data_IF_523163538154
#
_entry.id   IF_523163538154
#
_cell.length_a   1.000
_cell.length_b   1.000
_cell.length_c   1.000
_cell.angle_alpha   90.00
_cell.angle_beta   90.00
_cell.angle_gamma   90.00
#
_symmetry.space_group_name_H-M   'P 1'
#
loop_
_entity.id
_entity.type
_entity.pdbx_description
1 polymer ?
#
# COMPACT_ATOMS: atom_id res chain seq x y z
N UNK A 1 -58.99 56.45 -0.63
CA UNK A 1 -58.57 56.12 0.71
C UNK A 1 -58.79 55.12 1.64
N UNK A 2 -57.77 54.10 2.07
CA UNK A 2 -57.32 52.88 2.60
C UNK A 2 -57.99 51.61 1.82
N UNK A 3 -56.88 51.26 1.52
CA UNK A 3 -56.49 49.89 2.16
C UNK A 3 -57.10 48.55 2.02
N UNK A 4 -56.33 47.33 2.18
CA UNK A 4 -55.24 46.56 1.94
C UNK A 4 -54.98 45.53 1.74
N UNK A 5 -54.50 44.30 1.17
CA UNK A 5 -53.03 43.39 1.38
C UNK A 5 -54.59 41.69 1.71
N UNK A 6 -54.46 40.99 0.28
CA UNK A 6 -54.84 39.92 1.41
C UNK A 6 -53.47 39.35 0.43
N UNK A 7 -51.98 39.03 0.73
CA UNK A 7 -51.09 38.14 0.49
C UNK A 7 -50.91 36.97 1.15
N UNK A 8 -50.69 35.84 0.02
CA UNK A 8 -50.59 34.57 0.02
C UNK A 8 -49.09 34.44 0.83
N UNK A 9 -49.02 34.29 2.21
CA UNK A 9 -47.78 33.76 2.86
C UNK A 9 -47.75 32.11 2.41
N UNK A 10 -47.32 31.77 1.57
CA UNK A 10 -46.61 30.66 1.05
C UNK A 10 -45.43 30.00 1.79
N UNK A 11 -45.05 29.81 3.09
CA UNK A 11 -43.86 29.20 3.70
C UNK A 11 -43.50 28.31 4.01
N UNK A 12 -43.11 28.23 2.42
CA UNK A 12 -42.10 27.14 2.07
C UNK A 12 -40.98 26.44 3.04
N UNK A 13 -40.85 25.93 4.08
CA UNK A 13 -39.67 25.65 5.00
C UNK A 13 -38.79 24.90 4.03
N UNK A 14 -37.49 25.84 3.68
CA UNK A 14 -36.48 25.91 3.14
C UNK A 14 -35.26 24.87 4.47
N UNK A 15 -35.92 23.40 4.08
CA UNK A 15 -34.78 22.48 4.58
C UNK A 15 -33.23 22.91 4.30
N UNK A 16 -32.43 23.56 4.97
CA UNK A 16 -30.92 23.40 5.03
C UNK A 16 -30.36 22.33 4.78
N UNK A 17 -29.72 22.35 3.66
CA UNK A 17 -28.91 20.93 3.40
C UNK A 17 -28.11 20.76 4.25
N UNK A 18 -27.86 18.98 4.62
CA UNK A 18 -27.24 18.82 5.80
C UNK A 18 -25.28 19.57 5.40
N UNK A 19 -25.06 19.55 4.05
CA UNK A 19 -23.66 19.34 3.54
C UNK A 19 -23.30 21.45 3.84
N UNK A 20 -24.72 22.12 4.03
CA UNK A 20 -24.36 23.41 4.30
C UNK A 20 -23.96 23.96 5.20
N UNK A 21 -23.49 23.17 6.34
CA UNK A 21 -23.10 23.62 7.77
C UNK A 21 -21.68 23.18 7.73
N UNK A 22 -20.86 22.42 6.58
CA UNK A 22 -19.87 21.76 6.25
C UNK A 22 -19.17 22.70 5.15
N UNK A 23 -19.88 22.65 4.01
CA UNK A 23 -19.48 23.25 2.86
C UNK A 23 -19.95 24.67 2.11
N UNK A 24 -20.86 25.57 3.02
CA UNK A 24 -21.33 27.17 2.70
C UNK A 24 -20.34 27.98 3.62
N UNK A 25 -20.12 29.12 3.75
CA UNK A 25 -19.52 29.87 4.60
C UNK A 25 -20.07 31.40 3.91
N UNK A 26 -20.47 32.24 5.15
CA UNK A 26 -20.49 33.73 4.47
C UNK A 26 -21.31 33.94 3.29
N UNK A 27 -22.17 33.52 2.92
CA UNK A 27 -23.41 33.75 1.90
C UNK A 27 -22.69 33.01 0.50
N UNK A 28 -21.45 32.46 0.29
CA UNK A 28 -21.42 31.25 -0.72
C UNK A 28 -22.45 29.67 -0.32
N UNK A 29 -22.93 29.70 -1.48
CA UNK A 29 -24.04 28.15 -0.92
C UNK A 29 -23.70 27.52 -2.06
N UNK A 30 -22.69 27.47 -3.07
CA UNK A 30 -22.16 26.96 -4.43
C UNK A 30 -20.12 26.41 -3.89
N UNK A 31 -19.73 25.22 -4.70
CA UNK A 31 -18.65 24.59 -4.74
C UNK A 31 -18.71 24.87 -6.50
N UNK A 32 -16.78 24.91 -6.87
CA UNK A 32 -16.35 24.81 -7.98
C UNK A 32 -16.63 23.46 -9.03
N UNK A 33 -17.63 23.22 -10.17
CA UNK A 33 -16.87 21.57 -11.21
C UNK A 33 -15.72 21.96 -11.44
N UNK A 34 -15.16 21.06 -12.46
CA UNK A 34 -14.04 20.77 -13.04
C UNK A 34 -14.31 21.48 -14.01
N UNK A 35 -14.91 22.52 -14.81
CA UNK A 35 -15.03 23.70 -15.36
C UNK A 35 -14.80 24.73 -15.13
N UNK A 36 -15.27 24.48 -13.65
CA UNK A 36 -15.14 26.16 -13.00
C UNK A 36 -16.43 26.81 -12.78
N UNK A 37 -17.43 26.09 -13.56
CA UNK A 37 -18.89 26.64 -12.99
C UNK A 37 -19.25 25.98 -11.31
N UNK A 38 -20.74 26.86 -11.36
CA UNK A 38 -20.72 26.95 -9.86
C UNK A 38 -21.95 25.50 -9.68
N UNK A 39 -21.76 25.09 -8.62
CA UNK A 39 -22.17 23.94 -8.22
C UNK A 39 -23.19 23.85 -6.80
N UNK A 40 -24.27 23.94 -6.63
CA UNK A 40 -24.89 24.02 -5.58
C UNK A 40 -24.46 23.10 -4.67
N UNK A 41 -24.73 23.17 -3.28
CA UNK A 41 -24.07 22.49 -2.30
C UNK A 41 -25.45 21.33 -1.77
N UNK A 42 -26.52 22.37 -2.00
CA UNK A 42 -27.94 21.47 -2.12
C UNK A 42 -27.89 20.20 -2.76
N UNK A 43 -27.32 20.14 -3.96
CA UNK A 43 -27.19 18.81 -5.02
C UNK A 43 -26.50 18.13 -4.31
N UNK A 44 -25.81 18.13 -3.22
CA UNK A 44 -25.30 16.83 -2.66
C UNK A 44 -25.70 16.37 -1.55
N UNK A 45 -27.16 16.64 -1.22
CA UNK A 45 -28.20 15.78 -0.35
C UNK A 45 -28.66 14.48 -0.53
N UNK A 46 -28.65 14.03 0.40
CA UNK A 46 -29.07 12.17 0.01
C UNK A 46 -27.88 11.45 -0.45
N UNK A 47 -26.81 12.48 -1.09
CA UNK A 47 -25.76 11.21 -1.40
C UNK A 47 -24.74 11.02 -0.38
N UNK A 48 -23.91 9.98 -0.28
CA UNK A 48 -22.69 9.41 0.33
C UNK A 48 -21.72 10.42 -0.26
N UNK A 49 -20.80 11.19 0.59
CA UNK A 49 -19.93 12.57 0.60
C UNK A 49 -18.35 11.83 1.16
N UNK A 50 -17.26 11.96 -0.24
CA UNK A 50 -16.30 11.90 0.33
C UNK A 50 -15.84 13.30 0.10
N UNK A 51 -15.12 13.54 1.08
CA UNK A 51 -14.16 14.92 1.41
C UNK A 51 -12.92 14.51 0.65
N UNK A 52 -12.55 14.90 -0.13
CA UNK A 52 -11.10 14.45 -0.71
C UNK A 52 -9.92 15.72 -0.60
N UNK A 53 -9.32 15.60 0.34
CA UNK A 53 -7.93 16.24 0.89
C UNK A 53 -6.86 16.02 0.32
N UNK A 54 -6.21 16.98 -0.99
CA UNK A 54 -5.48 16.56 -1.83
C UNK A 54 -4.28 18.16 -2.01
N UNK A 55 -3.60 17.59 -2.73
CA UNK A 55 -2.47 18.45 -3.42
C UNK A 55 -1.83 18.11 -4.72
N UNK A 56 -1.77 18.82 -5.80
CA UNK A 56 -1.20 18.28 -7.04
C UNK A 56 0.68 18.86 -6.81
N UNK A 57 1.66 18.75 -6.33
CA UNK A 57 2.58 19.28 -5.52
C UNK A 57 3.10 17.82 -5.49
N UNK A 58 1.83 16.85 -4.60
CA UNK A 58 2.52 15.51 -3.58
C UNK A 58 2.19 14.65 -4.75
N UNK A 59 3.26 13.60 -5.05
CA UNK A 59 2.91 12.34 -5.86
C UNK A 59 2.09 11.48 -5.31
N UNK A 60 1.98 10.88 -4.11
CA UNK A 60 1.47 10.10 -3.36
C UNK A 60 0.25 10.86 -3.41
N UNK A 61 -0.50 12.20 -3.63
CA UNK A 61 -2.08 12.39 -3.98
C UNK A 61 -2.21 12.54 -5.61
N UNK A 62 -1.18 12.41 -5.96
CA UNK A 62 -1.60 12.24 -8.00
C UNK A 62 -1.97 10.82 -7.81
N UNK A 63 -1.00 9.84 -7.45
CA UNK A 63 -1.57 8.60 -7.56
C UNK A 63 -2.49 7.98 -7.25
N UNK A 64 -3.46 8.98 -6.06
CA UNK A 64 -4.71 8.19 -5.64
C UNK A 64 -5.67 8.75 -6.08
N UNK A 65 -5.68 10.10 -6.41
CA UNK A 65 -6.51 10.49 -7.64
C UNK A 65 -6.96 9.68 -8.85
N UNK A 66 -5.71 8.73 -9.36
CA UNK A 66 -6.11 8.40 -10.54
C UNK A 66 -6.94 7.05 -10.05
N UNK A 67 -6.60 6.73 -8.92
CA UNK A 67 -7.58 5.54 -8.31
C UNK A 67 -9.32 5.75 -8.10
N UNK A 68 -8.65 6.72 -7.12
CA UNK A 68 -10.42 7.44 -6.93
C UNK A 68 -11.17 8.46 -8.29
N UNK A 69 -10.55 8.60 -8.89
CA UNK A 69 -11.31 9.13 -10.56
C UNK A 69 -11.95 7.73 -11.29
N UNK A 70 -11.11 6.72 -11.17
CA UNK A 70 -11.75 4.94 -12.13
C UNK A 70 -12.72 4.52 -10.96
N UNK A 71 -12.51 4.79 -9.50
CA UNK A 71 -14.00 4.52 -8.63
C UNK A 71 -14.67 5.25 -9.02
N UNK A 72 -14.70 5.98 -8.93
CA UNK A 72 -16.01 7.13 -8.83
C UNK A 72 -16.70 6.78 -10.09
N UNK A 73 -15.65 7.10 -11.24
CA UNK A 73 -16.72 6.51 -12.57
C UNK A 73 -17.08 5.63 -12.58
N UNK A 74 -16.78 4.39 -12.22
CA UNK A 74 -17.65 3.02 -11.92
C UNK A 74 -18.49 3.06 -11.09
N UNK A 75 -18.92 3.84 -10.05
CA UNK A 75 -19.94 4.05 -9.14
C UNK A 75 -20.77 5.17 -9.55
N UNK A 76 -20.52 6.17 -10.34
CA UNK A 76 -21.26 6.69 -11.81
C UNK A 76 -22.10 5.88 -12.12
N UNK A 77 -21.27 5.16 -12.69
CA UNK A 77 -22.06 4.20 -14.30
C UNK A 77 -22.87 2.98 -14.07
N UNK A 78 -22.55 2.26 -12.43
CA UNK A 78 -23.59 1.94 -11.58
C UNK A 78 -25.01 2.71 -11.22
N UNK A 79 -24.99 3.71 -10.92
CA UNK A 79 -26.48 4.59 -10.69
C UNK A 79 -25.53 4.50 -9.15
N UNK A 80 -24.81 4.49 -8.57
CA UNK A 80 -24.67 4.87 -7.04
C UNK A 80 -24.68 6.14 -6.79
N UNK A 81 -25.43 6.52 -5.53
CA UNK A 81 -25.47 7.85 -5.14
C UNK A 81 -23.86 8.39 -4.30
N UNK A 82 -23.27 7.98 -5.03
CA UNK A 82 -21.60 8.84 -4.45
C UNK A 82 -21.23 10.01 -4.98
N UNK A 83 -20.19 11.13 -4.09
CA UNK A 83 -20.39 12.31 -4.68
C UNK A 83 -19.21 12.77 -3.98
N UNK A 84 -17.93 13.15 -4.73
CA UNK A 84 -16.84 13.41 -4.18
C UNK A 84 -16.91 15.11 -4.01
N UNK A 85 -16.13 16.05 -3.18
CA UNK A 85 -15.43 17.57 -3.06
C UNK A 85 -13.96 17.36 -3.02
N UNK A 86 -13.57 17.65 -3.64
CA UNK A 86 -12.41 18.41 -3.50
C UNK A 86 -11.72 19.48 -2.63
N UNK A 87 -11.35 19.27 -1.47
CA UNK A 87 -10.19 20.21 -0.55
C UNK A 87 -9.09 20.36 -1.22
N UNK A 88 -8.60 21.68 -1.32
CA UNK A 88 -7.45 22.07 -1.97
C UNK A 88 -6.55 22.28 -0.65
N UNK A 89 -4.94 21.59 -0.84
CA UNK A 89 -4.06 21.74 0.22
C UNK A 89 -2.75 22.64 -0.97
N UNK A 90 -2.90 23.07 -2.37
CA UNK A 90 -2.24 23.48 -2.90
C UNK A 90 -2.44 24.58 -2.62
N UNK A 91 -0.95 25.68 -2.96
CA UNK A 91 -0.27 26.92 -2.41
C UNK A 91 -0.79 27.76 -3.42
N UNK A 92 -1.18 27.71 -4.88
CA UNK A 92 -1.52 28.75 -5.95
C UNK A 92 -2.44 28.48 -6.66
N UNK A 93 -3.18 29.68 -7.10
CA UNK A 93 -4.89 28.97 -7.48
C UNK A 93 -4.02 28.27 -8.89
N UNK A 94 -3.15 28.52 -9.69
CA UNK A 94 -2.94 27.70 -11.02
C UNK A 94 -2.80 26.28 -11.15
N UNK A 95 -2.15 25.75 -9.72
CA UNK A 95 -1.96 24.23 -9.48
C UNK A 95 -3.28 23.82 -9.15
N UNK A 96 -3.79 24.64 -7.86
CA UNK A 96 -5.50 24.04 -7.94
C UNK A 96 -6.84 24.16 -9.08
N UNK A 97 -6.52 24.76 -10.27
CA UNK A 97 -7.20 24.98 -11.35
C UNK A 97 -6.85 23.49 -12.18
N UNK A 98 -5.15 23.42 -12.31
CA UNK A 98 -4.81 22.17 -13.38
C UNK A 98 -5.07 20.92 -13.07
N UNK A 99 -5.32 20.97 -11.39
CA UNK A 99 -5.19 19.38 -10.05
C UNK A 99 -6.96 19.53 -10.47
N UNK A 100 -7.54 20.61 -10.25
CA UNK A 100 -9.12 20.48 -10.19
C UNK A 100 -9.76 19.88 -11.38
N UNK A 101 -9.09 20.14 -12.70
CA UNK A 101 -9.47 20.08 -14.12
C UNK A 101 -9.47 18.64 -14.75
N UNK A 102 -8.09 17.81 -13.56
CA UNK A 102 -8.33 16.73 -13.54
C UNK A 102 -9.17 15.47 -13.48
N UNK A 103 -10.12 16.08 -12.03
CA UNK A 103 -11.39 15.09 -11.27
C UNK A 103 -12.24 15.73 -12.07
N UNK A 104 -13.26 14.23 -11.68
CA UNK A 104 -14.40 14.04 -12.42
C UNK A 104 -15.73 15.10 -11.25
N UNK A 105 -15.07 15.68 -9.93
CA UNK A 105 -16.23 15.89 -9.31
C UNK A 105 -15.84 17.51 -9.12
N UNK A 106 -16.43 18.32 -8.11
CA UNK A 106 -16.37 19.71 -7.36
C UNK A 106 -15.87 19.64 -6.51
N UNK A 107 -15.09 20.79 -6.21
CA UNK A 107 -14.11 21.80 -5.67
C UNK A 107 -14.96 22.44 -4.69
N UNK A 108 -13.97 22.87 -3.41
CA UNK A 108 -14.59 24.04 -2.67
C UNK A 108 -13.43 25.26 -3.09
N UNK A 109 -13.53 26.25 -3.49
CA UNK A 109 -13.04 27.39 -3.65
C UNK A 109 -11.88 27.75 -3.45
N UNK A 110 -10.70 27.71 -3.98
CA UNK A 110 -9.45 28.08 -3.85
C UNK A 110 -9.30 29.19 -2.42
N UNK A 111 -10.27 30.12 -3.43
CA UNK A 111 -9.99 30.98 -1.84
C UNK A 111 -11.35 31.61 -0.61
N UNK A 112 -11.79 30.22 -0.80
CA UNK A 112 -12.77 29.82 0.56
C UNK A 112 -11.18 29.00 1.62
N UNK A 113 -10.39 29.85 2.16
CA UNK A 113 -10.04 29.44 3.43
C UNK A 113 -10.57 29.06 4.49
N UNK A 114 -11.46 29.97 5.13
CA UNK A 114 -12.19 29.85 5.88
C UNK A 114 -13.07 28.20 6.06
N UNK A 115 -13.68 27.93 5.16
CA UNK A 115 -14.28 26.90 5.41
C UNK A 115 -12.72 25.15 4.74
N UNK A 116 -12.33 25.57 4.24
CA UNK A 116 -10.96 24.56 4.18
C UNK A 116 -10.18 24.21 5.05
N UNK A 117 -9.96 25.36 6.26
CA UNK A 117 -9.65 25.76 7.52
C UNK A 117 -10.33 24.56 8.57
N UNK A 118 -11.51 25.39 8.55
CA UNK A 118 -12.48 24.45 9.43
C UNK A 118 -12.95 23.01 9.18
N UNK A 119 -13.04 22.36 8.16
CA UNK A 119 -12.66 21.17 7.53
C UNK A 119 -11.38 20.43 7.90
N UNK A 120 -10.47 20.70 7.69
CA UNK A 120 -9.02 20.43 8.55
C UNK A 120 -9.32 20.28 9.71
N UNK A 121 -9.65 21.23 10.74
CA UNK A 121 -9.73 21.17 12.10
C UNK A 121 -10.69 20.13 12.51
N UNK A 122 -11.73 20.51 12.03
CA UNK A 122 -13.17 19.32 12.40
C UNK A 122 -13.01 17.72 12.09
N UNK A 123 -11.79 17.01 11.18
CA UNK A 123 -11.63 16.15 10.94
C UNK A 123 -10.17 15.78 11.47
N UNK A 124 -9.33 16.74 11.97
CA UNK A 124 -8.33 16.29 12.60
C UNK A 124 -7.40 15.91 11.21
N UNK A 125 -7.17 16.38 9.97
CA UNK A 125 -6.23 16.12 9.05
C UNK A 125 -5.29 16.34 9.45
N UNK A 126 -4.02 15.60 9.48
CA UNK A 126 -2.75 15.31 9.91
C UNK A 126 -1.85 15.24 8.57
N UNK A 127 -1.98 14.98 7.37
CA UNK A 127 -1.74 14.35 6.18
C UNK A 127 -2.29 14.40 5.15
N UNK A 128 -1.67 14.61 3.33
CA UNK A 128 -2.65 13.94 2.38
C UNK A 128 -1.90 13.07 1.73
N UNK A 129 -2.63 12.29 0.68
CA UNK A 129 -4.01 12.42 0.77
C UNK A 129 -5.20 11.56 1.93
N UNK A 130 -6.18 12.23 1.78
CA UNK A 130 -7.07 11.89 2.88
C UNK A 130 -8.46 11.96 2.39
N UNK A 131 -9.63 11.23 2.30
CA UNK A 131 -10.59 10.80 2.10
C UNK A 131 -11.58 10.87 2.87
N UNK A 132 -12.28 11.54 3.58
CA UNK A 132 -13.18 11.45 4.57
C UNK A 132 -14.61 11.08 4.40
N UNK A 133 -15.67 9.90 4.45
CA UNK A 133 -16.49 9.75 3.25
C UNK A 133 -18.04 9.88 4.85
N UNK A 134 -18.28 10.56 4.43
CA UNK A 134 -19.71 11.01 5.42
C UNK A 134 -20.87 10.32 4.55
N UNK A 135 -21.82 9.64 5.86
CA UNK A 135 -23.31 9.09 5.31
C UNK A 135 -24.57 9.95 5.21
N UNK A 136 -25.16 9.39 4.27
CA UNK A 136 -26.20 10.72 4.13
C UNK A 136 -27.12 10.76 5.29
N UNK A 137 -28.07 11.22 5.61
CA UNK A 137 -28.85 11.54 6.85
C UNK A 137 -29.81 10.45 6.95
N UNK A 138 -30.22 9.70 5.98
CA UNK A 138 -31.16 8.63 5.92
C UNK A 138 -30.96 7.47 6.11
N UNK A 139 -29.35 7.12 6.57
CA UNK A 139 -28.63 5.86 6.92
C UNK A 139 -28.99 5.43 7.76
N UNK A 140 -29.22 4.43 8.44
CA UNK A 140 -28.93 3.57 10.04
C UNK A 140 -27.44 4.36 11.04
N UNK A 141 -26.70 4.51 9.77
CA UNK A 141 -25.00 4.87 10.26
C UNK A 141 -25.30 6.35 10.64
N UNK A 142 -26.19 7.15 10.44
CA UNK A 142 -26.35 8.79 10.49
C UNK A 142 -24.88 9.74 11.48
N UNK A 143 -24.22 9.12 12.12
CA UNK A 143 -23.21 9.62 12.82
C UNK A 143 -21.83 8.75 12.23
N UNK A 144 -21.99 8.00 11.73
CA UNK A 144 -20.63 7.41 10.93
C UNK A 144 -19.60 8.11 10.21
N UNK A 145 -18.67 8.95 10.64
CA UNK A 145 -17.58 9.03 9.47
C UNK A 145 -16.35 8.27 9.29
N UNK A 146 -16.40 8.17 8.44
CA UNK A 146 -14.99 6.93 7.92
C UNK A 146 -13.89 8.19 7.81
N UNK A 147 -12.98 7.89 8.32
CA UNK A 147 -11.36 8.60 8.29
C UNK A 147 -10.84 7.24 7.16
N UNK A 148 -10.68 6.47 7.00
CA UNK A 148 -9.88 5.85 6.38
C UNK A 148 -10.07 5.56 5.11
N UNK A 149 -11.09 6.62 4.38
CA UNK A 149 -11.55 6.21 3.24
C UNK A 149 -10.80 5.66 1.95
N UNK A 150 -9.64 6.90 1.96
CA UNK A 150 -7.72 6.43 1.24
C UNK A 150 -7.76 4.74 1.13
N UNK A 151 -7.90 4.16 2.22
CA UNK A 151 -7.13 2.87 2.66
C UNK A 151 -8.32 1.90 2.51
N UNK A 152 -9.81 1.84 2.42
CA UNK A 152 -10.96 1.15 2.02
C UNK A 152 -10.81 1.21 0.13
N UNK A 153 -10.49 2.57 -0.46
CA UNK A 153 -10.62 2.68 -1.55
C UNK A 153 -9.94 1.83 -2.38
N UNK A 154 -8.29 2.21 -1.64
CA UNK A 154 -7.16 0.95 -2.21
C UNK A 154 -7.75 0.15 -2.20
N UNK A 155 -7.81 -0.68 -0.54
CA UNK A 155 -8.60 -2.34 -0.71
C UNK A 155 -9.77 -2.62 -1.60
N UNK A 156 -10.53 -2.06 -1.39
CA UNK A 156 -11.87 -2.85 -1.67
C UNK A 156 -12.37 -2.05 -2.91
N UNK A 157 -11.72 -0.80 -3.44
CA UNK A 157 -12.15 0.14 -4.53
C UNK A 157 -14.17 0.35 -4.21
N UNK A 158 -14.66 0.04 -5.42
CA UNK A 158 -15.95 -0.13 -5.72
C UNK A 158 -17.17 -0.91 -5.06
N UNK A 159 -16.53 -2.58 -4.63
CA UNK A 159 -17.24 -2.96 -4.00
C UNK A 159 -17.60 -2.60 -2.09
N UNK A 160 -16.35 -1.41 -1.80
CA UNK A 160 -17.04 -0.66 -0.55
C UNK A 160 -18.37 -0.35 -0.73
N UNK A 161 -18.64 0.31 -1.97
CA UNK A 161 -19.80 1.20 -2.04
C UNK A 161 -21.17 0.61 -1.21
N UNK A 162 -21.88 1.04 0.18
CA UNK A 162 -22.20 2.46 0.23
C UNK A 162 -20.90 2.62 1.00
N UNK A 163 -20.25 2.31 1.44
CA UNK A 163 -19.38 2.51 2.76
C UNK A 163 -19.91 2.63 4.02
N UNK A 164 -20.69 2.09 4.59
CA UNK A 164 -21.28 1.56 5.74
C UNK A 164 -20.58 0.70 6.50
N UNK A 165 -20.28 1.02 8.19
CA UNK A 165 -19.91 0.10 8.80
C UNK A 165 -20.34 -1.71 8.48
N UNK A 166 -21.57 -1.94 8.27
CA UNK A 166 -21.84 -2.82 7.90
C UNK A 166 -21.68 -3.49 6.90
N UNK A 167 -21.75 -2.54 5.47
CA UNK A 167 -20.33 -3.20 4.50
C UNK A 167 -19.34 -3.46 4.59
N UNK A 168 -18.36 -2.63 5.21
CA UNK A 168 -16.76 -2.69 5.72
C UNK A 168 -16.57 -3.76 6.63
N UNK A 169 -17.54 -4.37 7.39
CA UNK A 169 -17.45 -5.60 7.98
C UNK A 169 -17.76 -6.74 7.34
N UNK A 170 -18.20 -6.81 6.55
CA UNK A 170 -18.68 -8.07 5.68
C UNK A 170 -17.52 -7.71 5.07
N UNK A 171 -16.98 -6.86 4.02
CA UNK A 171 -15.99 -7.59 3.60
C UNK A 171 -14.61 -7.83 4.22
N UNK A 172 -14.64 -7.43 5.22
CA UNK A 172 -13.28 -7.80 6.23
C UNK A 172 -13.82 -9.39 6.58
N UNK A 173 -14.85 -9.74 6.52
CA UNK A 173 -15.32 -11.41 6.60
C UNK A 173 -15.09 -11.70 6.07
N UNK A 174 -15.63 -11.03 4.39
CA UNK A 174 -15.51 -12.30 2.97
C UNK A 174 -13.47 -12.63 2.73
N UNK A 175 -12.50 -11.46 3.39
CA UNK A 175 -11.45 -11.64 3.22
C UNK A 175 -11.07 -12.44 4.20
N UNK A 176 -11.65 -12.69 5.32
CA UNK A 176 -11.02 -13.38 6.56
C UNK A 176 -11.39 -15.30 6.01
N UNK A 177 -12.63 -15.00 5.30
CA UNK A 177 -12.65 -16.32 4.77
C UNK A 177 -12.01 -17.32 3.44
N UNK A 178 -11.42 -16.09 3.09
CA UNK A 178 -10.94 -16.41 2.32
C UNK A 178 -9.16 -16.55 2.62
N UNK A 179 -8.80 -15.95 3.60
CA UNK A 179 -7.47 -15.91 4.50
C UNK A 179 -7.94 -17.47 5.38
N UNK A 180 -8.82 -17.97 5.84
CA UNK A 180 -9.48 -19.43 6.77
C UNK A 180 -9.09 -20.42 5.37
N UNK A 181 -10.11 -20.44 4.36
CA UNK A 181 -10.02 -21.02 3.11
C UNK A 181 -8.68 -21.56 2.09
N UNK A 182 -7.72 -20.54 2.56
CA UNK A 182 -6.36 -20.50 1.42
C UNK A 182 -5.77 -21.86 1.60
N UNK A 183 -5.57 -22.25 0.20
CA UNK A 183 -4.67 -23.26 -0.09
C UNK A 183 -3.70 -22.94 -1.26
N UNK A 184 -2.66 -23.35 -1.49
CA UNK A 184 -2.21 -23.31 -2.85
C UNK A 184 -2.63 -23.43 -4.00
N UNK A 185 -3.55 -24.11 -4.19
CA UNK A 185 -4.67 -24.77 -5.39
C UNK A 185 -5.00 -23.60 -5.37
N UNK A 186 -5.92 -23.50 -4.36
CA UNK A 186 -6.67 -21.80 -4.48
C UNK A 186 -6.12 -20.56 -4.82
N UNK A 187 -4.87 -19.89 -4.61
CA UNK A 187 -4.41 -19.12 -4.69
C UNK A 187 -3.66 -19.28 -6.43
N UNK A 188 -3.00 -20.79 -6.94
CA UNK A 188 -2.39 -20.44 -7.91
C UNK A 188 -3.08 -21.02 -9.27
N UNK A 189 -4.56 -21.50 -9.11
CA UNK A 189 -5.37 -22.66 -9.97
C UNK A 189 -6.45 -21.05 -10.20
N UNK A 190 -6.67 -21.39 -11.98
CA UNK A 190 -8.20 -20.89 -11.84
C UNK A 190 -8.97 -21.80 -13.03
N UNK A 191 -10.55 -21.37 -13.09
CA UNK A 191 -11.19 -22.15 -14.50
C UNK A 191 -10.72 -22.45 -15.59
N UNK A 192 -9.06 -21.95 -15.92
CA UNK A 192 -9.00 -22.43 -17.17
C UNK A 192 -7.57 -23.22 -17.63
N UNK A 193 -7.08 -22.87 -15.52
CA UNK A 193 -5.54 -23.47 -15.17
C UNK A 193 -5.30 -24.03 -14.23
N UNK A 194 -4.45 -25.17 -14.34
CA UNK A 194 -4.06 -25.66 -12.70
C UNK A 194 -2.68 -26.22 -12.45
N UNK A 195 -1.62 -25.45 -13.39
CA UNK A 195 -0.33 -25.47 -13.54
C UNK A 195 0.43 -24.81 -13.39
N UNK A 196 1.62 -24.31 -13.62
CA UNK A 196 2.62 -23.57 -13.44
C UNK A 196 3.60 -23.81 -14.52
N UNK A 197 4.24 -22.54 -14.77
CA UNK A 197 5.57 -23.04 -16.09
C UNK A 197 7.38 -22.97 -15.42
N UNK A 198 7.62 -23.66 -15.93
CA UNK A 198 9.34 -24.19 -15.08
C UNK A 198 9.58 -23.29 -16.09
N UNK A 199 11.39 -22.57 -15.78
CA UNK A 199 11.95 -22.05 -15.80
C UNK A 199 12.63 -22.59 -17.37
N UNK A 200 12.91 -23.73 -17.98
CA UNK A 200 14.09 -24.50 -18.33
C UNK A 200 12.63 -25.12 -19.47
N UNK A 201 12.58 -24.42 -20.69
CA UNK A 201 11.56 -24.59 -21.76
C UNK A 201 10.26 -24.21 -21.03
N UNK A 202 8.98 -24.52 -21.89
CA UNK A 202 7.87 -24.31 -21.12
C UNK A 202 6.97 -25.30 -20.75
N UNK A 203 7.52 -25.74 -19.90
CA UNK A 203 7.14 -26.93 -19.17
C UNK A 203 6.07 -26.86 -17.71
N UNK A 204 4.95 -27.50 -18.07
CA UNK A 204 3.95 -26.99 -17.13
C UNK A 204 3.95 -28.40 -15.88
N UNK A 205 3.90 -27.45 -14.97
CA UNK A 205 4.15 -28.19 -13.76
C UNK A 205 2.58 -28.01 -12.67
N UNK A 206 2.13 -28.82 -12.63
CA UNK A 206 0.47 -29.02 -12.24
C UNK A 206 0.89 -28.21 -10.39
N UNK A 207 -0.79 -27.21 -10.06
CA UNK A 207 0.12 -26.62 -8.59
C UNK A 207 -0.25 -27.67 -7.36
N UNK A 208 -1.09 -28.59 -7.69
CA UNK A 208 -0.93 -29.82 -6.81
C UNK A 208 0.32 -30.38 -6.46
N UNK A 209 1.38 -29.89 -7.23
CA UNK A 209 2.70 -30.72 -7.09
C UNK A 209 3.86 -29.61 -5.97
N UNK A 210 3.03 -28.86 -5.55
CA UNK A 210 3.32 -27.84 -4.67
C UNK A 210 2.90 -28.00 -3.30
N UNK A 211 1.91 -28.76 -2.79
CA UNK A 211 1.35 -29.02 -1.93
C UNK A 211 2.35 -29.83 -0.78
N UNK A 212 2.37 -29.08 0.43
CA UNK A 212 2.93 -30.01 1.35
C UNK A 212 4.82 -29.33 0.88
N UNK A 213 4.49 -28.18 0.35
CA UNK A 213 6.07 -27.84 0.15
C UNK A 213 5.47 -26.04 1.03
N UNK A 214 6.86 -25.71 1.46
CA UNK A 214 7.06 -23.87 1.67
C UNK A 214 7.14 -23.37 -0.21
N UNK A 215 6.36 -22.26 0.02
CA UNK A 215 6.52 -21.45 -0.97
C UNK A 215 6.80 -20.18 -1.16
N UNK A 216 7.54 -19.83 -1.88
CA UNK A 216 7.60 -18.19 -1.76
C UNK A 216 7.03 -17.95 -3.34
N UNK A 217 6.06 -16.35 -2.96
CA UNK A 217 5.54 -15.91 -4.41
C UNK A 217 5.84 -14.97 -4.07
N UNK A 218 6.73 -15.06 -5.43
CA UNK A 218 7.90 -13.50 -5.71
C UNK A 218 7.06 -12.75 -6.96
N UNK A 219 6.96 -11.24 -6.84
CA UNK A 219 6.48 -10.44 -7.25
C UNK A 219 7.28 -9.43 -7.25
N UNK A 220 7.44 -9.40 -9.17
CA UNK A 220 8.69 -8.41 -9.58
C UNK A 220 8.26 -8.75 -10.91
N UNK A 221 9.46 -7.43 -11.59
CA UNK A 221 9.50 -6.84 -12.85
C UNK A 221 10.63 -6.92 -13.32
N UNK A 222 11.21 -6.18 -14.41
CA UNK A 222 12.50 -6.21 -15.33
C UNK A 222 13.16 -4.69 -14.69
N UNK A 223 11.86 -3.89 -15.08
CA UNK A 223 11.72 -3.02 -14.76
C UNK A 223 12.01 -2.47 -13.19
N UNK A 224 11.72 -3.00 -12.47
CA UNK A 224 12.58 -2.81 -11.10
C UNK A 224 13.69 -2.94 -10.67
N UNK A 225 14.65 -1.46 -11.28
CA UNK A 225 16.05 -1.29 -10.44
C UNK A 225 15.97 0.05 -9.81
N UNK A 226 16.23 0.11 -8.74
CA UNK A 226 18.37 0.05 -8.30
C UNK A 226 17.94 -0.99 -7.56
N UNK A 227 19.49 -2.10 -8.15
CA UNK A 227 19.47 -3.03 -7.72
C UNK A 227 19.95 -3.82 -6.34
N UNK A 228 19.21 -4.86 -5.77
CA UNK A 228 19.89 -6.15 -5.83
C UNK A 228 19.21 -7.61 -5.56
N UNK A 229 17.63 -7.35 -5.31
CA UNK A 229 17.13 -8.29 -4.77
C UNK A 229 17.04 -9.70 -5.42
N UNK A 230 16.96 -9.74 -6.66
CA UNK A 230 16.88 -11.15 -7.10
C UNK A 230 18.03 -12.25 -7.56
N UNK A 231 19.11 -10.98 -8.33
CA UNK A 231 20.12 -12.05 -7.67
C UNK A 231 20.72 -12.75 -6.43
N UNK A 232 20.62 -12.31 -5.54
CA UNK A 232 20.19 -12.13 -3.98
C UNK A 232 19.09 -13.88 -3.83
N UNK A 233 18.22 -13.41 -4.30
CA UNK A 233 17.28 -14.59 -3.85
C UNK A 233 17.65 -15.84 -5.10
N UNK A 234 18.06 -15.68 -5.96
CA UNK A 234 18.48 -16.83 -6.77
C UNK A 234 19.72 -17.09 -5.65
N UNK A 235 20.74 -17.09 -5.65
CA UNK A 235 21.62 -17.34 -4.26
C UNK A 235 21.16 -18.08 -2.97
N UNK A 236 20.20 -17.99 -2.17
CA UNK A 236 19.54 -17.96 -1.02
C UNK A 236 18.63 -19.30 -1.32
N UNK A 237 17.87 -19.19 -2.91
CA UNK A 237 16.82 -20.41 -3.23
C UNK A 237 17.91 -21.76 -3.72
N UNK A 238 19.23 -21.50 -4.05
CA UNK A 238 20.01 -22.09 -4.61
C UNK A 238 20.70 -22.97 -3.31
N UNK A 239 21.11 -22.32 -2.29
CA UNK A 239 21.41 -22.75 -1.06
C UNK A 239 20.16 -24.05 -0.04
N UNK A 240 19.18 -22.81 -0.21
CA UNK A 240 17.39 -23.59 0.72
C UNK A 240 17.89 -25.30 0.11
N UNK A 241 17.80 -25.14 -1.48
CA UNK A 241 17.05 -26.44 -2.35
C UNK A 241 18.38 -27.12 -1.62
N UNK A 242 19.76 -26.68 -1.66
CA UNK A 242 20.52 -27.93 -0.90
C UNK A 242 20.50 -28.54 0.35
N UNK A 243 19.87 -27.28 1.22
CA UNK A 243 20.19 -28.07 2.44
C UNK A 243 18.77 -28.44 2.22
N UNK A 244 17.82 -28.93 1.96
CA UNK A 244 16.46 -29.56 2.28
C UNK A 244 16.25 -30.78 1.45
N UNK A 245 17.51 -30.88 0.07
CA UNK A 245 17.60 -31.72 -0.49
C UNK A 245 17.79 -32.95 0.50
N UNK A 246 18.44 -32.97 1.88
CA UNK A 246 18.89 -33.69 2.68
C UNK A 246 18.16 -34.31 3.75
N UNK A 247 16.76 -33.85 3.53
CA UNK A 247 15.44 -34.06 4.43
C UNK A 247 14.32 -34.52 3.37
N UNK A 248 13.72 -35.62 4.04
CA UNK A 248 12.99 -36.18 3.06
C UNK A 248 11.53 -35.46 3.25
N UNK A 249 11.29 -34.95 3.96
CA UNK A 249 9.74 -34.09 4.71
C UNK A 249 9.69 -32.24 4.43
N UNK A 250 10.75 -31.76 3.64
CA UNK A 250 11.11 -30.68 3.61
C UNK A 250 11.30 -30.61 1.70
N UNK A 251 10.73 -29.17 1.75
CA UNK A 251 10.79 -28.97 0.18
C UNK A 251 10.54 -26.98 0.12
N UNK A 252 11.20 -26.25 -0.50
CA UNK A 252 11.20 -25.03 -0.57
C UNK A 252 10.75 -24.73 -2.50
N UNK A 253 9.81 -24.07 -2.94
CA UNK A 253 9.76 -23.37 -4.23
C UNK A 253 9.45 -22.36 -4.15
N UNK A 254 10.11 -21.20 -5.52
CA UNK A 254 9.23 -20.03 -5.45
C UNK A 254 8.60 -19.93 -6.83
N UNK A 255 6.96 -19.57 -6.64
CA UNK A 255 6.53 -18.88 -7.94
C UNK A 255 7.02 -17.37 -8.10
N UNK A 256 7.60 -17.11 -9.39
CA UNK A 256 7.12 -15.70 -9.89
C UNK A 256 6.20 -15.48 -10.33
N UNK A 257 5.57 -13.86 -9.60
CA UNK A 257 4.11 -13.18 -9.90
C UNK A 257 4.86 -12.10 -10.84
N UNK A 258 4.77 -11.62 -12.34
CA UNK A 258 5.12 -11.08 -12.75
C UNK A 258 4.33 -9.15 -12.77
N UNK A 259 4.90 -8.78 -12.84
CA UNK A 259 4.66 -7.11 -13.00
C UNK A 259 4.70 -6.50 -13.85
N UNK A 260 5.49 -7.24 -14.80
CA UNK A 260 5.84 -6.88 -16.39
C UNK A 260 4.55 -6.37 -17.01
N UNK A 261 5.06 -5.02 -18.11
CA UNK A 261 4.19 -4.27 -18.92
C UNK A 261 3.69 -5.04 -19.80
N UNK A 262 4.85 -6.35 -20.67
CA UNK A 262 4.67 -6.67 -21.75
C UNK A 262 5.46 -8.02 -21.81
N UNK A 263 5.30 -9.09 -22.49
CA UNK A 263 5.66 -10.08 -22.53
C UNK A 263 7.01 -10.61 -22.88
N UNK A 264 7.61 -9.69 -23.87
CA UNK A 264 9.07 -9.72 -23.97
C UNK A 264 10.31 -9.59 -22.47
N UNK A 265 9.48 -8.60 -21.90
CA UNK A 265 10.37 -8.34 -20.91
C UNK A 265 9.92 -9.14 -19.28
N UNK A 266 8.57 -9.72 -19.30
CA UNK A 266 8.21 -11.14 -18.42
C UNK A 266 9.41 -11.99 -19.51
N UNK A 267 9.41 -12.87 -20.27
CA UNK A 267 10.30 -13.92 -20.43
C UNK A 267 11.81 -14.02 -20.75
N UNK A 268 12.02 -12.39 -21.21
CA UNK A 268 13.55 -12.15 -20.74
C UNK A 268 14.21 -12.01 -19.15
N UNK A 269 13.22 -11.58 -18.28
CA UNK A 269 13.82 -11.68 -16.64
C UNK A 269 13.33 -13.30 -15.98
N UNK A 270 12.04 -13.46 -16.20
CA UNK A 270 11.45 -15.02 -16.06
C UNK A 270 12.99 -15.85 -16.45
N UNK A 271 13.12 -15.72 -17.80
CA UNK A 271 14.41 -17.01 -18.04
C UNK A 271 15.48 -16.86 -17.24
N UNK A 272 15.73 -15.70 -16.96
CA UNK A 272 17.30 -16.04 -15.41
C UNK A 272 17.07 -16.50 -14.25
N UNK A 273 15.57 -16.96 -13.78
CA UNK A 273 15.18 -17.13 -12.37
C UNK A 273 14.87 -18.58 -12.30
N UNK A 274 15.62 -19.59 -11.30
CA UNK A 274 15.90 -20.85 -11.51
C UNK A 274 14.34 -21.41 -11.14
N UNK A 275 13.55 -21.09 -10.58
CA UNK A 275 12.27 -21.19 -10.32
C UNK A 275 10.48 -21.33 -11.09
N UNK A 276 9.52 -21.55 -10.67
CA UNK A 276 8.50 -21.77 -11.24
C UNK A 276 7.57 -20.34 -11.56
N UNK A 277 6.59 -20.19 -12.46
CA UNK A 277 6.18 -18.55 -12.72
C UNK A 277 4.86 -19.03 -13.40
N UNK A 278 3.80 -17.87 -13.00
CA UNK A 278 2.59 -17.93 -13.08
C UNK A 278 3.06 -17.39 -14.81
N UNK A 279 2.10 -17.95 -15.82
CA UNK A 279 1.92 -17.58 -17.03
C UNK A 279 1.93 -15.56 -16.84
N UNK A 280 2.46 -15.60 -18.26
CA UNK A 280 2.26 -13.80 -18.39
C UNK A 280 0.65 -13.38 -19.04
N UNK A 281 0.07 -12.77 -17.90
CA UNK A 281 -1.51 -12.15 -18.52
C UNK A 281 -2.21 -13.00 -17.60
N UNK A 282 -2.05 -14.18 -16.37
CA UNK A 282 -3.10 -14.70 -15.74
C UNK A 282 -3.19 -13.35 -15.21
N UNK A 283 -5.18 -14.07 -14.93
CA UNK A 283 -5.79 -13.35 -14.34
C UNK A 283 -5.33 -12.97 -12.68
N UNK A 284 -4.86 -14.48 -11.92
CA UNK A 284 -4.54 -14.58 -10.92
C UNK A 284 -3.30 -13.61 -10.19
N UNK A 285 -2.56 -13.18 -11.32
CA UNK A 285 -1.41 -12.31 -10.64
C UNK A 285 -1.85 -10.92 -10.45
N UNK A 286 -3.39 -10.79 -10.89
CA UNK A 286 -3.71 -9.62 -10.12
C UNK A 286 -4.56 -9.79 -8.84
N UNK A 287 -5.14 -10.69 -8.94
CA UNK A 287 -6.32 -11.63 -7.79
C UNK A 287 -4.90 -11.43 -6.22
N UNK A 288 -3.77 -11.89 -6.47
CA UNK A 288 -2.69 -12.60 -5.67
C UNK A 288 -2.26 -11.07 -4.87
N UNK A 289 -1.54 -10.13 -6.07
CA UNK A 289 -1.25 -8.83 -5.79
C UNK A 289 -2.37 -8.10 -4.91
N UNK A 290 -3.84 -8.35 -5.16
CA UNK A 290 -4.77 -7.99 -3.97
C UNK A 290 -5.18 -8.41 -2.55
N UNK A 291 -5.22 -9.92 -3.14
CA UNK A 291 -5.24 -10.56 -1.76
C UNK A 291 -3.80 -10.49 -0.64
N UNK A 292 -2.84 -10.11 -1.32
CA UNK A 292 -1.86 -10.15 -0.63
C UNK A 292 -1.43 -8.54 -0.46
N UNK A 293 -2.29 -7.73 -0.51
CA UNK A 293 -2.02 -6.17 -0.30
C UNK A 293 -0.58 -5.90 -1.46
N UNK A 294 0.24 -6.07 -2.41
CA UNK A 294 1.19 -5.62 -2.76
C UNK A 294 1.34 -4.61 -3.07
N UNK A 295 1.51 -3.84 -2.00
CA UNK A 295 1.93 -2.06 -2.05
C UNK A 295 3.19 -1.59 -3.11
N UNK A 296 4.12 -2.82 -3.33
CA UNK A 296 5.27 -2.14 -3.86
C UNK A 296 6.06 -4.00 -4.98
N UNK A 297 7.20 -3.53 -5.26
CA UNK A 297 7.77 -4.40 -5.79
C UNK A 297 9.42 -3.71 -5.77
N UNK A 298 10.68 -4.84 -5.54
CA UNK A 298 10.44 -6.62 -5.08
C UNK A 298 9.73 -6.69 -3.79
N UNK A 299 8.38 -7.70 -3.78
CA UNK A 299 7.97 -8.13 -2.82
C UNK A 299 7.96 -10.10 -2.71
N UNK A 300 8.45 -10.56 -1.35
CA UNK A 300 8.49 -11.81 -1.52
C UNK A 300 7.37 -12.46 -0.79
N UNK A 301 5.92 -12.84 -0.75
CA UNK A 301 5.15 -13.40 0.63
C UNK A 301 5.42 -14.80 0.31
N UNK A 302 5.45 -15.18 1.83
CA UNK A 302 6.10 -16.85 2.49
C UNK A 302 4.87 -17.20 2.45
N UNK A 303 4.56 -18.92 1.88
CA UNK A 303 3.44 -19.43 2.71
C UNK A 303 3.81 -20.95 2.99
N UNK A 304 3.26 -21.50 4.12
CA UNK A 304 3.47 -22.95 4.73
C UNK A 304 3.03 -23.84 3.78
N UNK A 305 3.62 -25.40 3.96
CA UNK A 305 3.00 -26.66 3.21
C UNK A 305 1.57 -26.31 3.06
N UNK A 306 0.75 -25.85 3.77
CA UNK A 306 -0.40 -26.24 3.84
C UNK A 306 -0.75 -24.97 2.74
N UNK A 307 -0.16 -23.90 2.27
CA UNK A 307 -0.77 -22.88 1.74
C UNK A 307 -1.11 -21.82 2.51
N UNK A 308 -1.37 -22.12 3.73
CA UNK A 308 -1.52 -20.72 4.39
C UNK A 308 0.00 -19.70 5.04
N UNK A 309 -0.58 -18.42 4.64
CA UNK A 309 0.31 -17.49 4.66
C UNK A 309 1.76 -17.19 6.03
N UNK A 310 2.85 -17.24 5.72
CA UNK A 310 3.89 -17.29 7.42
C UNK A 310 4.09 -15.67 7.32
N UNK A 311 4.18 -15.32 6.25
CA UNK A 311 5.02 -13.75 6.33
C UNK A 311 4.91 -12.98 5.23
N UNK A 312 4.21 -11.64 5.00
CA UNK A 312 4.30 -11.02 3.64
C UNK A 312 5.81 -10.00 3.86
N UNK A 313 6.36 -10.46 4.48
CA UNK A 313 7.94 -9.59 4.83
C UNK A 313 8.93 -10.49 4.56
N UNK A 314 9.07 -11.72 3.69
CA UNK A 314 9.74 -12.47 2.99
C UNK A 314 11.00 -12.02 2.25
N UNK A 315 10.93 -10.75 1.64
CA UNK A 315 12.32 -10.10 1.21
C UNK A 315 13.20 -9.61 2.06
N UNK A 316 12.50 -8.71 3.43
CA UNK A 316 13.41 -8.26 4.11
C UNK A 316 13.95 -9.66 5.32
N UNK A 317 13.22 -10.50 5.71
CA UNK A 317 13.90 -12.01 6.35
C UNK A 317 14.66 -12.59 5.34
N UNK A 318 14.85 -12.38 3.91
CA UNK A 318 15.79 -13.08 3.25
C UNK A 318 16.93 -11.92 3.25
N UNK A 319 16.78 -10.23 3.30
CA UNK A 319 18.17 -9.73 3.44
C UNK A 319 18.92 -9.80 4.64
N UNK A 320 17.93 -9.81 5.79
CA UNK A 320 18.34 -10.02 7.40
C UNK A 320 19.17 -11.53 7.35
N UNK A 321 18.77 -12.52 7.24
CA UNK A 321 18.52 -13.65 7.81
C UNK A 321 19.29 -14.75 6.37
N UNK A 322 19.40 -14.21 5.05
CA UNK A 322 19.38 -15.06 4.07
C UNK A 322 19.20 -16.49 4.41
N UNK A 323 19.54 -17.71 4.01
CA UNK A 323 19.12 -19.25 4.23
C UNK A 323 18.67 -19.49 5.24
N UNK A 324 19.38 -18.81 6.32
CA UNK A 324 19.15 -19.11 7.64
C UNK A 324 18.01 -18.59 8.38
N UNK A 325 16.69 -17.98 7.35
CA UNK A 325 15.16 -17.79 7.44
C UNK A 325 14.37 -19.14 7.59
N UNK A 326 15.07 -19.54 6.79
CA UNK A 326 14.42 -21.11 6.54
C UNK A 326 14.08 -21.80 7.47
N UNK A 327 13.00 -22.49 7.79
CA UNK A 327 12.10 -22.58 7.09
C UNK A 327 10.94 -21.59 7.73
N UNK A 328 11.42 -19.94 7.60
CA UNK A 328 10.52 -19.13 7.71
C UNK A 328 9.27 -19.29 9.31
N UNK A 329 9.37 -20.35 10.33
CA UNK A 329 8.69 -20.31 10.88
C UNK A 329 8.94 -18.98 12.13
N UNK A 330 8.10 -19.05 13.25
CA UNK A 330 7.92 -18.29 14.42
C UNK A 330 9.02 -18.17 14.95
N UNK A 331 9.05 -19.54 15.80
CA UNK A 331 10.40 -19.93 16.56
C UNK A 331 11.79 -20.13 15.58
N UNK A 332 11.78 -20.21 14.63
CA UNK A 332 12.90 -20.50 13.85
C UNK A 332 13.29 -18.49 14.03
N UNK A 333 11.95 -17.94 13.28
CA UNK A 333 12.50 -16.13 13.87
C UNK A 333 13.27 -16.00 14.97
N UNK A 334 12.16 -15.73 16.07
CA UNK A 334 12.37 -15.76 17.38
C UNK A 334 13.71 -16.21 17.71
N UNK A 335 14.57 -17.32 17.37
CA UNK A 335 15.67 -17.82 17.31
C UNK A 335 16.66 -16.78 16.79
N UNK A 336 16.55 -16.61 15.75
CA UNK A 336 17.37 -15.66 15.08
C UNK A 336 17.25 -14.27 15.38
N UNK A 337 16.34 -14.24 15.83
CA UNK A 337 15.81 -12.08 17.01
C UNK A 337 16.84 -12.55 17.94
N UNK A 338 16.91 -13.20 18.50
CA UNK A 338 17.68 -13.85 20.14
C UNK A 338 19.13 -13.83 19.93
N UNK A 339 20.05 -14.85 18.63
CA UNK A 339 21.00 -14.93 18.29
C UNK A 339 21.67 -12.89 17.90
N UNK A 340 20.78 -12.30 16.91
CA UNK A 340 21.60 -11.40 16.76
C UNK A 340 21.48 -10.41 17.81
N UNK A 341 20.77 -10.61 18.45
CA UNK A 341 20.54 -9.62 19.79
C UNK A 341 21.86 -9.92 20.91
N UNK A 342 21.70 -11.59 20.94
CA UNK A 342 23.65 -11.84 21.85
C UNK A 342 24.83 -11.34 21.08
N UNK A 343 24.55 -11.09 19.36
CA UNK A 343 25.83 -10.81 19.09
C UNK A 343 26.12 -9.29 19.30
N UNK A 344 25.31 -8.72 19.00
CA UNK A 344 24.20 -7.49 19.17
C UNK A 344 25.36 -6.70 20.56
N UNK A 345 25.47 -7.44 21.42
CA UNK A 345 25.46 -7.01 22.72
C UNK A 345 27.43 -7.11 22.61
N UNK A 346 28.24 -7.85 22.07
CA UNK A 346 29.90 -7.78 21.43
C UNK A 346 29.73 -6.58 20.61
N UNK A 347 29.14 -6.11 20.26
CA UNK A 347 29.52 -4.88 19.07
C UNK A 347 29.88 -3.56 19.84
N UNK A 348 30.60 -2.63 19.76
CA UNK A 348 30.93 -1.61 20.44
C UNK A 348 29.58 -0.45 20.18
N UNK A 349 29.06 0.27 21.62
CA UNK A 349 27.98 1.00 21.57
C UNK A 349 28.27 2.35 20.45
N UNK A 350 28.98 2.99 20.04
CA UNK A 350 29.55 4.04 19.20
C UNK A 350 30.66 3.39 18.56
N UNK A 351 30.56 4.00 17.28
CA UNK A 351 32.12 4.13 16.27
C UNK A 351 32.47 4.92 15.57
N UNK A 352 33.54 5.25 15.37
CA UNK A 352 33.73 6.54 13.94
C UNK A 352 33.97 5.47 12.76
N UNK A 353 33.33 6.29 12.17
CA UNK A 353 33.22 5.94 10.53
C UNK A 353 34.43 6.68 9.67
N UNK A 354 34.97 5.85 8.48
CA UNK A 354 35.94 6.68 7.79
C UNK A 354 35.15 7.54 6.55
N UNK A 355 34.14 7.07 6.47
CA UNK A 355 33.75 7.90 5.04
C UNK A 355 32.43 8.94 5.56
N UNK A 356 32.59 9.14 7.38
CA UNK A 356 31.60 9.45 7.85
C UNK A 356 32.16 10.66 8.99
N UNK A 357 31.30 11.85 9.34
CA UNK A 357 32.44 12.85 10.19
C UNK A 357 31.72 12.46 11.83
N UNK A 358 30.54 12.59 12.02
CA UNK A 358 29.80 12.27 13.29
C UNK A 358 30.34 11.01 13.95
N UNK A 359 30.13 10.45 15.28
CA UNK A 359 29.61 9.64 15.42
C UNK A 359 28.95 8.54 15.38
N UNK A 360 29.14 7.17 15.30
CA UNK A 360 27.32 6.85 14.85
C UNK A 360 27.13 5.63 15.62
N UNK A 361 26.34 5.43 16.45
CA UNK A 361 25.27 4.87 17.51
C UNK A 361 24.97 3.46 17.34
N UNK A 362 24.95 2.52 17.94
CA UNK A 362 24.63 1.25 17.63
C UNK A 362 23.42 1.33 17.82
N UNK A 363 22.22 1.21 16.96
CA UNK A 363 20.41 1.33 17.50
C UNK A 363 19.72 0.25 16.91
N UNK A 364 18.80 -0.37 17.74
CA UNK A 364 17.71 -1.57 17.21
C UNK A 364 16.78 -0.81 17.13
N UNK A 365 15.63 -1.70 16.46
CA UNK A 365 14.18 -1.30 16.02
C UNK A 365 13.69 -0.73 17.09
N UNK A 366 14.26 -1.26 18.56
CA UNK A 366 13.18 -0.25 19.74
C UNK A 366 13.62 0.68 19.95
N UNK A 367 14.38 1.31 19.91
CA UNK A 367 15.60 2.75 20.45
C UNK A 367 15.73 3.40 19.04
N UNK A 368 15.22 3.64 17.93
CA UNK A 368 15.95 4.77 16.88
C UNK A 368 16.01 3.82 15.62
N UNK A 369 16.27 2.70 15.39
CA UNK A 369 16.06 1.60 13.93
C UNK A 369 15.27 1.64 13.78
N UNK A 370 14.84 1.22 12.53
CA UNK A 370 13.94 0.91 11.86
C UNK A 370 14.42 -0.06 10.03
N UNK A 371 13.66 0.18 9.23
CA UNK A 371 14.42 -0.53 7.67
C UNK A 371 14.94 0.44 7.45
N UNK A 372 15.77 0.56 7.08
CA UNK A 372 17.14 1.70 6.32
C UNK A 372 18.17 0.72 4.65
N UNK A 373 18.55 1.98 4.48
CA UNK A 373 19.31 1.82 2.93
C UNK A 373 20.52 1.68 3.88
N UNK A 374 21.68 1.22 4.14
CA UNK A 374 22.93 1.18 3.98
C UNK A 374 23.67 1.98 3.30
N UNK A 375 24.04 3.33 3.40
CA UNK A 375 24.81 4.18 3.16
C UNK A 375 26.01 3.61 2.70
N UNK A 376 27.08 2.51 2.53
CA UNK A 376 27.83 1.92 2.18
C UNK A 376 27.86 1.32 1.32
N UNK A 377 27.29 0.45 0.98
CA UNK A 377 26.74 -0.72 0.25
C UNK A 377 25.39 -0.50 -0.42
N UNK A 378 24.80 0.45 0.11
CA UNK A 378 23.40 0.69 -1.12
C UNK A 378 22.29 -0.51 -0.81
N UNK A 379 22.65 -1.02 0.25
CA UNK A 379 21.37 -2.74 0.56
C UNK A 379 20.66 -2.38 1.48
N UNK A 380 19.41 -2.27 1.56
CA UNK A 380 18.64 -2.46 2.70
C UNK A 380 18.81 -3.27 4.03
N UNK A 381 18.88 -2.40 4.49
CA UNK A 381 19.54 -3.48 6.08
C UNK A 381 17.76 -3.02 7.20
N UNK A 382 17.69 -4.03 8.15
CA UNK A 382 16.86 -4.23 9.14
C UNK A 382 17.48 -4.73 10.33
N UNK A 383 16.68 -4.15 11.68
CA UNK A 383 17.10 -4.87 12.79
C UNK A 383 18.43 -3.72 13.39
N UNK A 384 19.40 -3.95 13.46
CA UNK A 384 20.66 -3.39 14.20
C UNK A 384 21.24 -2.59 13.20
N UNK A 385 21.29 -1.41 13.18
CA UNK A 385 22.22 -0.66 12.48
C UNK A 385 23.15 0.45 13.15
N UNK A 386 24.32 0.83 12.83
CA UNK A 386 25.16 2.32 13.68
C UNK A 386 24.29 3.46 12.89
N UNK A 387 23.51 4.31 13.23
CA UNK A 387 23.24 5.51 13.06
C UNK A 387 23.56 6.74 13.89
N UNK A 388 23.93 7.47 12.63
CA UNK A 388 24.37 9.05 13.21
C UNK A 388 22.90 9.39 13.93
N UNK A 389 22.96 9.96 14.89
CA UNK A 389 21.58 10.86 15.19
C UNK A 389 21.44 12.44 14.88
N UNK A 390 22.64 13.12 14.40
CA UNK A 390 22.77 14.42 14.00
C UNK A 390 22.10 14.47 11.89
N UNK A 391 22.46 13.55 11.81
CA UNK A 391 22.10 13.29 10.20
C UNK A 391 21.29 12.02 9.57
N UNK A 392 21.15 11.21 10.80
CA UNK A 392 20.21 10.41 9.52
C UNK A 392 21.17 9.60 8.58
N UNK A 393 22.22 9.12 8.85
CA UNK A 393 23.29 8.36 8.44
C UNK A 393 23.38 7.07 8.95
N UNK A 394 23.15 5.64 8.00
CA UNK A 394 22.74 4.48 8.99
C UNK A 394 24.10 3.43 7.44
N UNK A 395 24.35 2.44 8.77
CA UNK A 395 24.82 1.47 8.17
C UNK A 395 24.92 -0.03 8.43
N UNK A 396 25.00 -0.93 8.11
CA UNK A 396 25.33 -2.21 8.68
C UNK A 396 26.73 -2.27 9.40
N UNK A 397 25.92 -2.95 10.86
CA UNK A 397 27.09 -3.43 11.42
C UNK A 397 28.54 -4.02 11.04
N UNK A 398 28.11 -5.01 9.84
CA UNK A 398 29.51 -5.39 9.37
C UNK A 398 29.90 -4.40 8.30
N UNK A 399 29.05 -3.93 7.89
CA UNK A 399 30.00 -2.33 6.29
C UNK A 399 30.78 -1.94 7.36
N UNK A 400 30.67 -1.68 8.71
CA UNK A 400 31.78 -0.64 9.60
C UNK A 400 32.95 -1.99 10.13
N UNK A 401 32.48 -2.72 9.99
CA UNK A 401 33.52 -3.97 10.41
C UNK A 401 34.38 -3.99 9.19
N UNK A 402 34.40 -4.02 8.20
CA UNK A 402 34.40 -4.28 6.44
C UNK A 402 35.64 -3.02 6.24
N UNK A 403 35.01 -1.71 6.64
CA UNK A 403 35.62 -1.03 6.34
C UNK A 403 36.91 -0.90 7.20
N UNK A 404 36.70 -0.98 8.48
CA UNK A 404 37.67 -1.17 9.67
C UNK A 404 38.99 -1.89 9.08
N UNK A 405 38.50 -3.30 8.47
CA UNK A 405 39.76 -4.02 8.18
C UNK A 405 40.47 -3.65 6.86
N UNK A 406 39.78 -2.43 6.10
CA UNK A 406 40.28 -2.56 4.76
C UNK A 406 40.84 -0.90 4.95
N UNK A 407 41.57 -0.22 5.88
CA UNK A 407 41.77 0.89 6.47
C UNK A 407 43.14 0.34 6.45
N UNK A 408 43.93 0.88 5.92
CA UNK A 408 45.86 0.53 6.32
C UNK A 408 45.76 1.44 7.87
N UNK A 409 45.95 0.79 8.37
CA UNK A 409 47.25 0.95 9.90
C UNK A 409 47.74 2.06 9.84
N UNK A 410 47.62 3.19 10.30
CA UNK A 410 48.55 4.16 10.20
C UNK A 410 49.56 3.65 11.64
#
# INVERSE_FOLDING_TARGET
>A
MKDENQALTNSGSCRSSRFSSLLASGGRDYLLSPTGAQVKVSNLDGKVLGLYFSANWYPPCRNFNQILVRTYEKLQDNGSNFEVVYVSSDEDSDAFNEYRASMPWPAIPFSDLETKIALNRKFGIEGIPCLIILQPRESKDETATLHEGVEVVYRYGVDAFPFTQERLEQLKEEDREKEENQTLVTLLTNNYRDYLFAHSFPKQVPVVSLVGKTVGLYFSAKWCLPGMFTPKLISVYSKIKRMVEMKEDEDFEIVFVSSDRDEDSFHSYFGSMPWLGLPYGDPMIKELAKHFDVQGIPCLIILAPNGKTITKQGRNLINLYRENAYPFTEARLEELVKEMGEEAKKLPTSVRHVGHRHELNLVSEGNGGGPFICCECNEQGSGWAYQCLECGFEVHPKCVEMNNRNSPIN
#
